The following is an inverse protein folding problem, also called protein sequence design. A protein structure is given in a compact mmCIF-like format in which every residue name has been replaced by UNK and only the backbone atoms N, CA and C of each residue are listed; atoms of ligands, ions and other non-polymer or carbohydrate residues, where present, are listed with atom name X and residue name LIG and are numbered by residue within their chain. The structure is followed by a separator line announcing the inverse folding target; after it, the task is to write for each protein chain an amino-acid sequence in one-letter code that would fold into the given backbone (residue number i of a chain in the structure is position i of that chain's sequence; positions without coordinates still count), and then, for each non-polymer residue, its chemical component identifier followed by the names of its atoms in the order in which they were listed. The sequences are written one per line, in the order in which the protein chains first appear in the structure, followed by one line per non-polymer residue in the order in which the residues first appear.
data_IF_847415902664
#
_entry.id   IF_847415902664
#
_cell.length_a   1.000
_cell.length_b   1.000
_cell.length_c   1.000
_cell.angle_alpha   90.00
_cell.angle_beta   90.00
_cell.angle_gamma   90.00
#
_symmetry.space_group_name_H-M   'P 1'
#
loop_
_entity.id
_entity.type
_entity.pdbx_description
1 polymer ?
#
# COMPACT_ATOMS: atom_id res chain seq x y z
N UNK A 1 39.59 2.20 -32.39
CA UNK A 1 39.92 1.63 -31.18
C UNK A 1 40.46 3.12 -30.02
N UNK A 2 40.15 4.07 -29.55
CA UNK A 2 40.96 5.06 -28.35
C UNK A 2 41.13 4.33 -27.39
N UNK A 3 42.42 4.03 -27.11
CA UNK A 3 42.82 3.51 -26.04
C UNK A 3 42.75 4.97 -24.73
N UNK A 4 41.73 4.80 -23.77
CA UNK A 4 41.03 5.52 -22.81
C UNK A 4 42.97 5.54 -21.34
N UNK A 5 43.13 6.44 -21.54
CA UNK A 5 44.73 6.82 -20.89
C UNK A 5 43.98 6.21 -19.33
N UNK A 6 44.27 5.10 -18.55
CA UNK A 6 43.98 4.66 -17.48
C UNK A 6 44.97 5.64 -15.95
N UNK A 7 43.91 6.03 -15.15
CA UNK A 7 44.80 6.54 -14.23
C UNK A 7 44.57 5.80 -13.23
N UNK A 8 45.63 5.42 -12.73
CA UNK A 8 45.79 4.64 -11.12
C UNK A 8 44.81 4.64 -10.35
N UNK A 9 44.01 3.54 -10.05
CA UNK A 9 43.17 3.48 -9.45
C UNK A 9 41.65 3.31 -9.46
N UNK A 10 41.66 4.41 -10.86
CA UNK A 10 39.93 4.19 -11.32
C UNK A 10 39.36 2.59 -11.71
N UNK A 11 38.14 2.64 -10.94
CA UNK A 11 37.46 1.51 -11.82
C UNK A 11 36.85 1.66 -13.58
N UNK A 12 37.28 0.71 -14.37
CA UNK A 12 37.06 0.99 -15.48
C UNK A 12 35.40 1.12 -15.78
N UNK A 13 34.41 1.75 -16.49
CA UNK A 13 33.21 2.19 -17.09
C UNK A 13 32.47 0.34 -16.90
N UNK A 14 33.12 -0.67 -17.54
CA UNK A 14 32.03 -1.90 -17.47
C UNK A 14 32.66 -2.39 -15.86
N UNK A 15 33.81 -2.58 -15.12
CA UNK A 15 33.99 -2.94 -13.67
C UNK A 15 33.31 -2.11 -12.90
N UNK A 16 33.21 -0.73 -13.06
CA UNK A 16 32.12 -0.13 -12.34
C UNK A 16 30.70 -0.87 -12.05
N UNK A 17 30.14 -0.80 -13.74
CA UNK A 17 28.75 -0.92 -14.09
C UNK A 17 28.63 -2.52 -13.32
N UNK A 18 29.57 -3.69 -13.66
CA UNK A 18 29.65 -5.02 -12.69
C UNK A 18 29.08 -4.59 -11.19
N UNK A 19 29.74 -3.88 -10.95
CA UNK A 19 30.48 -3.70 -9.70
C UNK A 19 28.94 -3.13 -8.95
N UNK A 20 28.43 -2.29 -9.55
CA UNK A 20 27.04 -1.43 -9.46
C UNK A 20 26.18 -2.28 -9.46
N UNK A 21 25.81 -3.06 -10.38
CA UNK A 21 24.53 -4.11 -10.94
C UNK A 21 25.08 -5.62 -9.47
N UNK A 22 26.00 -5.92 -9.42
CA UNK A 22 25.86 -7.55 -7.77
C UNK A 22 25.90 -6.83 -6.71
N UNK A 23 26.23 -4.97 -6.86
CA UNK A 23 25.62 -4.57 -5.19
C UNK A 23 24.22 -4.14 -5.37
N UNK A 24 23.74 -4.07 -6.59
CA UNK A 24 22.06 -4.10 -6.30
C UNK A 24 21.49 -5.03 -6.23
N UNK A 25 22.00 -5.94 -7.24
CA UNK A 25 21.24 -6.87 -7.05
C UNK A 25 21.40 -7.95 -5.26
N UNK A 26 22.15 -7.96 -5.45
CA UNK A 26 22.28 -8.38 -3.24
C UNK A 26 21.53 -7.59 -2.63
N UNK A 27 21.47 -6.35 -2.94
CA UNK A 27 20.64 -5.30 -1.93
C UNK A 27 19.22 -5.41 -2.18
N UNK A 28 18.71 -5.82 -3.13
CA UNK A 28 17.41 -6.16 -3.74
C UNK A 28 16.96 -7.84 -2.92
N UNK A 29 17.83 -8.54 -3.85
CA UNK A 29 17.47 -10.12 -2.77
C UNK A 29 17.68 -10.17 -1.53
N UNK A 30 18.37 -9.67 -0.80
CA UNK A 30 18.57 -9.23 0.38
C UNK A 30 17.18 -9.04 1.28
N UNK A 31 16.75 -7.94 1.64
CA UNK A 31 15.68 -7.87 2.06
C UNK A 31 14.33 -8.73 1.57
N UNK A 32 14.41 -8.61 0.25
CA UNK A 32 12.95 -9.55 -0.31
C UNK A 32 13.25 -10.87 -0.44
N UNK A 33 14.36 -11.78 -0.01
CA UNK A 33 14.51 -13.21 0.11
C UNK A 33 14.73 -13.72 1.53
N UNK A 34 15.72 -13.10 1.84
CA UNK A 34 16.29 -13.56 3.30
C UNK A 34 15.57 -13.41 4.33
N UNK A 35 15.50 -11.43 4.56
CA UNK A 35 14.84 -10.98 5.07
C UNK A 35 13.61 -10.29 5.37
N UNK A 36 12.76 -10.91 5.10
CA UNK A 36 11.02 -10.22 5.02
C UNK A 36 10.97 -10.01 6.40
N UNK A 37 10.82 -9.84 7.23
CA UNK A 37 11.02 -9.14 8.23
C UNK A 37 11.97 -7.87 8.33
N UNK A 38 12.53 -7.41 7.31
CA UNK A 38 13.50 -5.79 7.18
C UNK A 38 12.36 -5.09 6.76
N UNK A 39 11.10 -5.53 5.74
CA UNK A 39 10.63 -4.52 5.03
C UNK A 39 9.63 -4.16 5.94
N UNK A 40 8.95 -4.59 7.28
CA UNK A 40 7.96 -4.40 8.13
C UNK A 40 8.16 -4.61 9.85
N UNK A 41 9.23 -3.77 10.22
CA UNK A 41 9.64 -3.74 11.62
C UNK A 41 8.81 -3.24 12.83
N UNK A 42 7.62 -4.38 12.89
CA UNK A 42 6.51 -3.47 13.85
C UNK A 42 7.18 -3.73 15.53
N UNK A 43 7.94 -2.99 16.12
CA UNK A 43 8.22 -2.89 16.98
C UNK A 43 6.92 -3.41 18.30
N UNK A 44 6.27 -2.57 17.69
CA UNK A 44 4.52 -2.18 18.90
C UNK A 44 4.19 -3.94 19.10
N UNK A 45 4.02 -4.55 17.84
CA UNK A 45 3.48 -5.86 17.89
C UNK A 45 4.95 -7.02 18.36
N UNK A 46 6.16 -6.76 18.57
CA UNK A 46 6.95 -7.41 19.32
C UNK A 46 6.38 -7.38 21.17
N UNK A 47 6.52 -5.99 21.16
CA UNK A 47 5.87 -6.08 22.88
C UNK A 47 4.51 -6.10 23.46
N UNK A 48 3.82 -6.55 22.17
CA UNK A 48 2.17 -6.93 22.60
C UNK A 48 1.70 -7.72 21.97
N UNK A 49 2.60 -9.34 21.86
CA UNK A 49 1.75 -10.34 20.80
C UNK A 49 0.61 -10.96 20.84
N UNK A 50 0.32 -10.73 22.06
CA UNK A 50 -1.40 -11.44 22.21
C UNK A 50 -2.61 -10.65 22.19
N UNK A 51 -2.10 -9.17 21.58
CA UNK A 51 -3.20 -7.76 21.74
C UNK A 51 -3.44 -8.20 20.11
N UNK A 52 -5.28 -8.56 19.85
CA UNK A 52 -5.49 -8.56 18.65
C UNK A 52 -5.70 -7.17 17.77
N UNK A 53 -5.92 -5.98 19.21
CA UNK A 53 -6.09 -4.43 18.87
C UNK A 53 -4.70 -4.07 18.30
N UNK A 54 -3.51 -4.43 19.52
CA UNK A 54 -2.26 -3.54 18.74
C UNK A 54 -1.74 -4.81 17.85
N UNK A 55 -2.19 -5.79 17.14
CA UNK A 55 -1.68 -6.24 15.57
C UNK A 55 -2.51 -5.61 14.92
N UNK A 56 -3.55 -5.39 14.99
CA UNK A 56 -4.32 -4.33 14.14
C UNK A 56 -3.62 -3.03 13.78
N UNK A 57 -3.85 -2.48 15.01
CA UNK A 57 -2.89 -0.93 14.83
C UNK A 57 -1.36 -1.10 14.66
N UNK A 58 -0.56 -2.13 15.09
CA UNK A 58 0.75 -1.92 14.67
C UNK A 58 1.26 -2.42 13.77
N UNK A 59 0.52 -3.64 13.23
CA UNK A 59 1.27 -3.94 11.76
C UNK A 59 1.30 -3.21 10.73
N UNK A 60 2.13 -3.31 10.12
CA UNK A 60 2.94 -2.96 8.72
C UNK A 60 1.74 -3.34 7.62
N UNK A 61 1.50 -5.05 7.50
CA UNK A 61 1.15 -5.51 6.46
C UNK A 61 -0.07 -6.18 6.46
N UNK A 62 -0.52 -6.12 8.21
CA UNK A 62 -1.75 -6.61 7.95
C UNK A 62 -2.79 -5.88 9.03
N UNK A 63 -2.35 -4.46 8.88
CA UNK A 63 -2.90 -3.39 9.92
C UNK A 63 -2.69 -1.87 9.54
N UNK A 64 -2.71 -0.97 10.39
CA UNK A 64 -2.81 0.73 10.29
C UNK A 64 -0.72 1.31 10.02
N UNK A 65 -0.27 -0.19 10.73
CA UNK A 65 1.35 0.41 10.44
C UNK A 65 1.87 1.34 11.67
N UNK A 66 1.10 1.45 12.40
CA UNK A 66 1.52 2.33 13.70
C UNK A 66 2.52 1.99 14.43
N UNK A 67 3.69 3.03 13.99
CA UNK A 67 5.13 2.29 14.36
C UNK A 67 5.92 1.00 14.19
N UNK A 68 5.96 0.95 13.14
CA UNK A 68 6.21 0.12 12.17
C UNK A 68 7.33 1.04 11.17
N UNK A 69 8.83 0.21 11.14
CA UNK A 69 9.71 0.73 10.58
C UNK A 69 10.17 -0.07 9.36
N UNK A 70 10.11 0.14 8.08
CA UNK A 70 10.51 -0.58 7.07
C UNK A 70 12.15 0.22 6.72
N UNK A 71 13.47 -0.88 6.83
CA UNK A 71 13.92 -0.21 6.18
C UNK A 71 15.22 -0.83 4.75
N UNK A 72 13.71 -1.15 4.31
CA UNK A 72 14.35 -1.19 2.82
C UNK A 72 14.02 -0.18 2.04
N UNK A 73 15.01 -0.45 0.85
CA UNK A 73 14.69 1.15 -0.02
C UNK A 73 13.63 1.00 -0.83
N UNK A 74 13.11 0.12 -1.34
CA UNK A 74 12.03 -0.65 -2.48
C UNK A 74 10.51 -0.23 -1.90
N UNK A 75 10.40 -0.70 -0.34
CA UNK A 75 9.28 -0.32 -0.04
C UNK A 75 9.46 1.21 0.14
N UNK A 76 9.67 1.78 0.71
CA UNK A 76 10.21 3.01 0.84
C UNK A 76 9.84 4.18 -0.21
N UNK A 77 10.62 3.36 -1.49
CA UNK A 77 10.81 4.04 -3.20
C UNK A 77 9.38 3.59 -4.02
N UNK A 78 8.53 2.60 -3.41
CA UNK A 78 7.42 1.82 -3.91
C UNK A 78 6.15 2.98 -3.89
N UNK A 79 5.95 3.76 -2.39
CA UNK A 79 5.01 4.33 -2.51
C UNK A 79 4.60 6.25 -3.12
N UNK A 80 5.94 6.49 -3.63
CA UNK A 80 5.82 7.71 -4.08
C UNK A 80 6.27 7.88 -5.51
N UNK A 81 6.60 6.34 -5.21
CA UNK A 81 8.17 6.68 -7.47
C UNK A 81 9.59 7.32 -6.18
N UNK A 82 10.99 7.32 -6.93
CA UNK A 82 12.00 7.36 -5.99
C UNK A 82 11.76 8.90 -5.20
N UNK A 83 11.93 9.03 -3.83
CA UNK A 83 11.40 10.05 -3.56
C UNK A 83 12.26 11.36 -3.18
N UNK A 84 13.56 10.94 -3.79
CA UNK A 84 14.29 11.96 -4.31
C UNK A 84 13.53 12.77 -5.32
N UNK A 85 13.08 12.14 -6.20
CA UNK A 85 13.06 13.17 -7.60
C UNK A 85 12.08 13.69 -7.27
N UNK A 86 10.91 13.59 -6.46
CA UNK A 86 9.83 14.34 -6.40
C UNK A 86 10.15 15.57 -5.41
N UNK A 87 9.81 16.85 -5.62
CA UNK A 87 10.00 17.78 -4.48
C UNK A 87 8.95 17.38 -3.33
N UNK A 88 9.79 17.80 -2.14
CA UNK A 88 9.80 18.02 -0.80
C UNK A 88 8.75 18.24 -0.63
N UNK A 89 7.85 19.44 -1.38
CA UNK A 89 6.68 19.72 -0.78
C UNK A 89 5.47 18.67 -1.05
N UNK A 90 5.41 18.45 -2.48
CA UNK A 90 4.23 17.20 -2.82
C UNK A 90 4.50 16.02 -1.83
N UNK A 91 5.96 15.57 -1.71
CA UNK A 91 6.13 14.97 -0.57
C UNK A 91 5.27 14.57 0.86
N UNK A 92 5.56 15.69 1.03
CA UNK A 92 4.40 16.62 2.26
C UNK A 92 3.26 16.70 2.39
N UNK A 93 2.74 17.04 1.12
CA UNK A 93 1.42 16.84 1.10
C UNK A 93 0.69 15.63 0.80
N UNK A 94 1.46 14.68 0.17
CA UNK A 94 0.54 13.46 0.26
C UNK A 94 1.11 12.65 1.35
N UNK A 95 1.93 12.29 1.99
CA UNK A 95 2.23 12.19 3.37
C UNK A 95 1.15 12.92 4.57
N UNK A 96 1.06 14.34 4.29
CA UNK A 96 -0.43 14.53 5.11
C UNK A 96 -1.82 13.81 4.56
N UNK A 97 -1.94 13.68 3.61
CA UNK A 97 -3.28 13.42 3.18
C UNK A 97 -3.38 11.81 3.52
N UNK A 98 -1.99 11.15 3.81
CA UNK A 98 -2.00 9.52 4.43
C UNK A 98 -2.28 9.37 5.30
N UNK A 99 -1.87 10.99 6.27
CA UNK A 99 -1.65 10.83 7.63
C UNK A 99 -3.71 10.72 8.13
N UNK A 100 -4.56 12.44 7.69
CA UNK A 100 -5.23 11.91 7.55
C UNK A 100 -6.02 10.69 7.35
N UNK A 101 -5.99 10.60 6.18
CA UNK A 101 -6.71 8.95 5.81
C UNK A 101 -6.88 7.81 6.56
N UNK A 102 -5.65 7.41 6.79
CA UNK A 102 -5.67 5.92 8.04
C UNK A 102 -5.63 6.10 9.32
N UNK A 103 -5.23 7.46 9.94
CA UNK A 103 -5.26 7.88 11.16
C UNK A 103 -6.04 8.69 11.70
N UNK A 104 -7.10 9.21 10.93
CA UNK A 104 -8.33 10.20 11.33
C UNK A 104 -9.51 9.85 10.91
N UNK A 105 -9.50 9.82 9.60
CA UNK A 105 -10.91 9.29 8.93
C UNK A 105 -11.24 7.36 8.95
N UNK A 106 -10.20 6.78 8.73
CA UNK A 106 -10.46 5.45 8.95
C UNK A 106 -10.63 5.11 10.34
N UNK A 107 -9.86 5.32 11.33
CA UNK A 107 -10.32 5.46 12.73
C UNK A 107 -11.63 5.03 12.99
N UNK A 108 -12.18 6.59 12.40
CA UNK A 108 -13.94 7.70 13.00
C UNK A 108 -14.55 6.67 12.22
N UNK A 109 -14.12 6.32 11.27
CA UNK A 109 -14.82 5.34 10.49
C UNK A 109 -15.56 3.94 10.76
N UNK A 110 -14.58 3.34 11.53
CA UNK A 110 -14.39 2.41 12.35
C UNK A 110 -15.40 2.20 13.69
N UNK A 111 -15.04 3.21 14.05
CA UNK A 111 -15.70 3.78 15.69
C UNK A 111 -17.15 3.99 15.60
N UNK A 112 -17.31 4.79 14.78
CA UNK A 112 -19.12 5.15 14.15
C UNK A 112 -19.78 4.16 13.49
N UNK A 113 -18.93 2.97 13.56
CA UNK A 113 -19.85 1.51 12.56
C UNK A 113 -20.66 1.97 11.59
N UNK A 114 -19.77 3.01 11.04
CA UNK A 114 -20.02 2.91 9.02
C UNK A 114 -20.18 1.75 8.43
N UNK A 115 -21.03 1.80 7.99
CA UNK A 115 -21.47 0.46 6.53
C UNK A 115 -21.15 -1.28 7.46
N UNK A 116 -21.97 -1.24 8.90
CA UNK A 116 -21.36 -1.96 9.87
C UNK A 116 -19.91 -2.88 9.70
N UNK A 117 -18.80 -1.52 9.36
CA UNK A 117 -17.51 -1.48 9.97
C UNK A 117 -17.10 -2.73 10.75
N UNK A 118 -17.58 -2.39 12.33
CA UNK A 118 -17.27 -3.20 13.14
C UNK A 118 -17.18 -4.73 13.05
N UNK A 119 -18.04 -5.27 12.06
CA UNK A 119 -18.24 -6.73 11.69
C UNK A 119 -17.30 -7.11 10.99
N UNK A 120 -15.81 -6.30 10.67
CA UNK A 120 -14.75 -6.49 9.44
C UNK A 120 -13.61 -5.88 10.36
N UNK A 121 -12.85 -6.74 9.82
CA UNK A 121 -11.13 -6.05 10.33
C UNK A 121 -10.81 -4.60 9.96
N UNK A 122 -10.62 -3.95 10.53
CA UNK A 122 -10.65 -2.14 9.86
C UNK A 122 -9.37 -2.41 8.59
N UNK A 123 -8.16 -3.26 8.37
CA UNK A 123 -7.21 -3.32 7.63
C UNK A 123 -7.71 -4.74 6.62
N UNK A 124 -8.26 -4.43 5.89
CA UNK A 124 -8.14 -5.83 4.40
C UNK A 124 -8.47 -5.21 3.52
N UNK A 125 -7.82 -6.16 2.37
CA UNK A 125 -8.44 -5.31 0.76
C UNK A 125 -9.43 -7.17 0.37
N UNK A 126 -9.88 -7.50 1.37
CA UNK A 126 -10.93 -8.27 0.74
C UNK A 126 -12.24 -8.38 0.80
N UNK A 127 -13.15 -8.85 0.42
CA UNK A 127 -15.08 -8.42 0.37
C UNK A 127 -15.02 -9.47 1.91
N UNK A 128 -16.57 -9.38 2.39
CA UNK A 128 -17.23 -9.71 3.01
C UNK A 128 -18.57 -9.74 3.22
N UNK A 129 -19.10 -11.18 3.35
CA UNK A 129 -20.50 -11.09 3.66
C UNK A 129 -21.20 -10.72 4.99
N UNK A 130 -22.48 -10.43 5.13
CA UNK A 130 -22.72 -9.68 6.41
C UNK A 130 -22.47 -10.31 7.49
N UNK A 131 -22.26 -11.31 7.31
CA UNK A 131 -21.96 -12.58 8.93
C UNK A 131 -20.00 -11.84 9.09
N UNK A 132 -19.57 -11.39 8.08
CA UNK A 132 -17.90 -11.42 8.34
C UNK A 132 -16.92 -12.25 7.88
N UNK A 133 -17.88 -13.08 7.73
CA UNK A 133 -16.67 -14.59 6.41
C UNK A 133 -16.17 -13.73 5.11
N UNK A 134 -14.98 -14.18 4.66
CA UNK A 134 -14.78 -13.92 3.28
C UNK A 134 -16.07 -14.34 2.18
N UNK A 135 -16.35 -13.09 1.11
CA UNK A 135 -17.17 -13.19 0.44
C UNK A 135 -16.71 -14.48 -1.11
N UNK A 136 -17.19 -15.32 -1.31
CA UNK A 136 -16.60 -16.33 -2.34
C UNK A 136 -17.00 -15.10 -3.77
N UNK A 137 -16.33 -14.69 -4.37
CA UNK A 137 -16.53 -13.91 -5.61
C UNK A 137 -16.55 -15.01 -6.94
N UNK A 138 -15.82 -15.78 -6.62
CA UNK A 138 -16.00 -17.21 -8.01
C UNK A 138 -17.46 -17.90 -7.56
N UNK A 139 -18.01 -17.85 -6.67
CA UNK A 139 -19.76 -18.29 -6.63
C UNK A 139 -20.55 -17.20 -7.26
N UNK A 140 -20.27 -16.07 -7.70
CA UNK A 140 -20.84 -15.02 -8.14
C UNK A 140 -20.79 -14.70 -9.47
N UNK A 141 -19.56 -14.99 -10.10
CA UNK A 141 -19.07 -15.14 -11.11
C UNK A 141 -19.01 -16.17 -12.26
N UNK A 142 -19.71 -16.17 -13.12
CA UNK A 142 -19.76 -17.58 -14.21
C UNK A 142 -18.20 -17.97 -14.89
N UNK A 143 -17.96 -18.60 -15.66
CA UNK A 143 -16.68 -19.41 -16.24
C UNK A 143 -16.13 -18.13 -17.37
N UNK A 144 -17.28 -17.50 -17.91
CA UNK A 144 -17.39 -16.33 -18.63
C UNK A 144 -16.93 -14.87 -18.28
N UNK A 145 -16.45 -14.88 -16.79
CA UNK A 145 -16.35 -13.71 -16.23
C UNK A 145 -17.86 -12.70 -16.27
N UNK A 146 -19.06 -13.48 -16.59
CA UNK A 146 -20.55 -12.42 -16.52
C UNK A 146 -20.65 -12.42 -14.70
N UNK A 147 -21.36 -11.44 -14.36
CA UNK A 147 -21.68 -11.42 -13.25
C UNK A 147 -23.39 -12.00 -12.96
N UNK A 148 -23.56 -13.35 -12.39
CA UNK A 148 -24.60 -14.26 -12.08
C UNK A 148 -25.56 -13.58 -10.66
N UNK A 149 -26.40 -12.29 -11.24
CA UNK A 149 -27.50 -12.11 -10.63
C UNK A 149 -28.33 -12.95 -9.38
N UNK A 150 -28.61 -14.16 -10.07
CA UNK A 150 -29.37 -15.49 -9.24
C UNK A 150 -28.47 -15.76 -8.25
N UNK A 151 -27.21 -15.97 -8.06
CA UNK A 151 -26.35 -16.36 -7.17
C UNK A 151 -25.93 -15.09 -6.33
N UNK A 152 -25.84 -14.44 -6.98
CA UNK A 152 -26.04 -12.90 -6.00
C UNK A 152 -27.07 -12.60 -4.77
N UNK A 153 -27.82 -12.91 -5.13
CA UNK A 153 -29.64 -12.74 -4.41
C UNK A 153 -29.66 -13.76 -3.28
N UNK A 154 -28.79 -15.21 -3.92
CA UNK A 154 -28.94 -16.28 -3.19
C UNK A 154 -27.21 -15.96 -1.39
N UNK A 155 -26.56 -15.27 -2.65
CA UNK A 155 -25.18 -15.25 -1.31
C UNK A 155 -25.38 -13.76 -0.74
N UNK A 156 -26.07 -13.03 -1.10
CA UNK A 156 -26.61 -11.66 -0.41
C UNK A 156 -25.38 -10.80 -0.88
N UNK A 157 -25.82 -9.28 -0.30
CA UNK A 157 -24.92 -7.96 -0.33
C UNK A 157 -23.16 -8.55 0.09
N UNK A 158 -22.40 -8.18 -0.51
CA UNK A 158 -21.31 -7.88 -0.38
C UNK A 158 -20.65 -6.93 0.61
N UNK A 159 -20.16 -6.76 1.79
CA UNK A 159 -19.43 -5.66 2.42
C UNK A 159 -18.27 -5.15 2.16
N UNK A 160 -17.33 -4.33 2.61
CA UNK A 160 -16.36 -3.68 2.13
C UNK A 160 -15.85 -3.60 3.62
N UNK A 161 -14.52 -3.93 3.45
CA UNK A 161 -13.71 -3.36 4.85
C UNK A 161 -13.91 -1.62 4.95
N UNK A 162 -13.37 -1.08 6.23
CA UNK A 162 -13.78 0.43 6.61
C UNK A 162 -12.26 0.92 5.49
N UNK A 163 -11.16 0.24 5.45
CA UNK A 163 -10.21 1.12 4.79
C UNK A 163 -10.35 0.56 3.31
N UNK A 164 -10.94 -0.07 2.74
CA UNK A 164 -11.11 -0.41 1.33
C UNK A 164 -12.25 0.43 0.72
N UNK A 165 -13.26 0.96 1.51
CA UNK A 165 -14.11 1.56 1.29
C UNK A 165 -13.76 2.72 1.41
N UNK A 166 -12.84 3.90 2.28
CA UNK A 166 -12.72 4.95 2.32
C UNK A 166 -11.26 5.05 0.74
N UNK A 167 -10.59 4.23 0.52
CA UNK A 167 -9.58 4.18 -0.32
C UNK A 167 -10.43 4.39 -1.68
N UNK A 168 -11.17 3.92 -1.76
CA UNK A 168 -12.46 4.19 -3.13
C UNK A 168 -13.38 5.01 -3.34
N UNK A 169 -13.28 5.57 -1.90
CA UNK A 169 -14.04 7.28 -2.05
C UNK A 169 -12.92 8.36 -2.49
N UNK A 170 -11.78 8.13 -1.86
CA UNK A 170 -10.41 8.52 -2.15
C UNK A 170 -10.02 9.06 -3.56
N UNK A 171 -10.70 7.69 -4.08
CA UNK A 171 -9.95 7.86 -5.79
C UNK A 171 -10.96 8.28 -6.33
N UNK A 172 -12.30 8.14 -6.22
CA UNK A 172 -13.03 8.76 -6.69
C UNK A 172 -13.30 10.73 -6.31
N UNK A 173 -12.98 11.04 -5.37
CA UNK A 173 -12.76 12.39 -5.34
C UNK A 173 -11.59 12.84 -6.06
N UNK A 174 -10.49 12.02 -6.10
CA UNK A 174 -8.82 12.31 -6.81
C UNK A 174 -9.36 12.65 -8.18
N UNK A 175 -10.15 11.90 -9.13
CA UNK A 175 -10.84 11.81 -10.15
C UNK A 175 -11.09 13.08 -10.39
N UNK A 176 -12.09 12.91 -9.76
CA UNK A 176 -13.30 14.47 -10.05
C UNK A 176 -12.50 15.59 -9.83
N UNK A 177 -11.45 15.99 -7.92
CA UNK A 177 -10.45 16.85 -8.36
C UNK A 177 -9.62 17.03 -9.84
N UNK A 178 -9.27 15.94 -10.53
CA UNK A 178 -8.17 16.47 -11.23
C UNK A 178 -8.85 16.78 -12.37
N UNK A 179 -10.71 16.32 -12.77
CA UNK A 179 -11.49 17.01 -14.06
C UNK A 179 -11.78 18.66 -13.59
N UNK A 180 -12.06 18.77 -12.30
CA UNK A 180 -12.08 20.57 -11.80
C UNK A 180 -10.86 21.12 -11.84
N UNK A 181 -9.55 20.05 -11.94
CA UNK A 181 -8.39 21.43 -12.02
C UNK A 181 -8.01 21.64 -13.14
N UNK A 182 -8.09 20.49 -14.35
CA UNK A 182 -8.26 20.90 -15.43
C UNK A 182 -9.18 21.92 -16.09
N UNK A 183 -10.01 21.39 -16.00
CA UNK A 183 -11.44 22.88 -16.38
C UNK A 183 -10.83 24.14 -15.61
N UNK A 184 -10.43 24.41 -14.37
CA UNK A 184 -10.02 25.73 -13.94
C UNK A 184 -8.59 26.31 -14.14
N UNK A 185 -7.92 25.30 -14.83
CA UNK A 185 -6.39 25.44 -14.87
C UNK A 185 -6.24 25.39 -16.42
N UNK A 186 -6.61 24.87 -17.50
CA UNK A 186 -6.68 24.91 -18.44
C UNK A 186 -7.69 24.90 -19.61
N UNK A 187 -9.48 25.27 -18.74
CA UNK A 187 -10.19 25.35 -19.43
C UNK A 187 -10.17 27.07 -20.17
N UNK A 188 -8.99 27.89 -20.25
CA UNK A 188 -9.04 28.68 -20.91
C UNK A 188 -8.48 28.46 -22.56
#
# INVERSE_FOLDING_TARGET
HEKERRRKGGFTRNQFFLVAFVSSFAYYVFPGYLFQMLTSLSWICWVFPHSVLVQQLGSGLHGLGIGTIGLDWASVSSYLGSPLVSPWFATVNVGAGFFIIMYVITPIGYWFNFYKARTFPIFSADLFTSTGQKYNISAIVDDHFHFDTEAYERNGPLYLSTLLAITYGVSFASLTATIVHVLLFHGR
#
